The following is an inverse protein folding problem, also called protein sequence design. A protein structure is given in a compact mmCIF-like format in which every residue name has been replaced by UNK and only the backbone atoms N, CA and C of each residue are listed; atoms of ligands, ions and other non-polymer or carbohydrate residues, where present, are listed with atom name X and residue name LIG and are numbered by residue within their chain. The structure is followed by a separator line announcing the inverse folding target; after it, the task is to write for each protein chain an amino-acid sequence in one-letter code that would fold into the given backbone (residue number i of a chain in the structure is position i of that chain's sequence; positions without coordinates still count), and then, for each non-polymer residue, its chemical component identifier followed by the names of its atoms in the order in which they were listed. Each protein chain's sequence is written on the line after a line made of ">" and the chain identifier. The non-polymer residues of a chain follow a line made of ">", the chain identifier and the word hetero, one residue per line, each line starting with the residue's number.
data_IF_378823228787
#
_entry.id   IF_378823228787
#
_cell.length_a   1.000
_cell.length_b   1.000
_cell.length_c   1.000
_cell.angle_alpha   90.00
_cell.angle_beta   90.00
_cell.angle_gamma   90.00
#
_symmetry.space_group_name_H-M   'P 1'
#
loop_
_entity.id
_entity.type
_entity.pdbx_description
1 polymer ?
#
# COMPACT_ATOMS: atom_id res chain seq x y z
N UNK A 1 -5.87 -6.70 18.52
CA UNK A 1 -4.63 -5.89 18.32
C UNK A 1 -3.51 -7.05 16.99
N UNK A 2 -3.08 -8.36 18.10
CA UNK A 2 -2.82 -9.24 16.87
C UNK A 2 -2.83 -9.69 15.34
N UNK A 3 -4.24 -9.46 15.75
CA UNK A 3 -4.92 -9.88 13.73
C UNK A 3 -3.91 -8.55 13.30
N UNK A 4 -4.42 -7.06 13.83
CA UNK A 4 -3.51 -6.21 12.67
C UNK A 4 -2.14 -6.25 12.42
N UNK A 5 -1.22 -6.61 13.83
CA UNK A 5 0.33 -7.41 13.64
C UNK A 5 0.39 -8.36 12.54
N UNK A 6 -0.35 -9.22 12.76
CA UNK A 6 0.11 -10.46 11.93
C UNK A 6 -0.35 -10.28 9.99
N UNK A 7 -1.21 -9.34 9.80
CA UNK A 7 -1.74 -8.84 8.87
C UNK A 7 -1.06 -8.17 8.20
N UNK A 8 -0.29 -6.99 9.46
CA UNK A 8 0.76 -5.68 8.76
C UNK A 8 2.70 -6.49 8.20
N UNK A 9 2.69 -7.95 9.59
CA UNK A 9 3.79 -8.54 8.67
C UNK A 9 3.82 -9.45 7.69
N UNK A 10 2.98 -9.87 7.77
CA UNK A 10 2.18 -10.72 6.49
C UNK A 10 2.55 -9.98 4.94
N UNK A 11 2.11 -8.90 5.20
CA UNK A 11 2.06 -7.86 3.47
C UNK A 11 3.77 -7.50 4.02
N UNK A 12 4.22 -6.75 5.16
CA UNK A 12 5.70 -6.60 4.59
C UNK A 12 6.73 -8.20 4.30
N UNK A 13 6.25 -8.72 4.67
CA UNK A 13 7.24 -10.27 4.31
C UNK A 13 6.71 -10.43 2.18
N UNK A 14 5.71 -10.57 1.87
CA UNK A 14 5.38 -10.64 0.83
C UNK A 14 5.69 -9.21 -0.12
N UNK A 15 5.64 -8.17 0.43
CA UNK A 15 6.36 -7.32 -0.32
C UNK A 15 7.79 -7.32 -0.68
N UNK A 16 8.53 -7.68 0.57
CA UNK A 16 9.75 -7.86 0.46
C UNK A 16 10.24 -8.85 -0.30
N UNK A 17 9.74 -9.98 -0.11
CA UNK A 17 9.96 -11.64 -0.95
C UNK A 17 9.44 -10.96 -2.66
N UNK A 18 8.67 -10.03 -3.04
CA UNK A 18 8.32 -9.04 -4.16
C UNK A 18 9.39 -8.02 -4.61
N UNK A 19 10.29 -7.57 -3.65
CA UNK A 19 11.13 -6.12 -4.14
C UNK A 19 12.42 -7.62 -4.22
N UNK A 20 12.89 -8.75 -3.89
CA UNK A 20 14.02 -9.47 -4.00
C UNK A 20 13.86 -9.64 -5.56
N UNK A 21 12.58 -10.51 -5.67
CA UNK A 21 12.32 -11.32 -7.08
C UNK A 21 12.61 -9.85 -8.11
N UNK A 22 12.10 -9.09 -8.11
CA UNK A 22 12.26 -7.88 -8.93
C UNK A 22 13.79 -7.76 -8.97
N UNK A 23 14.65 -7.65 -8.56
CA UNK A 23 16.08 -7.12 -8.32
C UNK A 23 17.12 -8.15 -8.21
N UNK A 24 17.29 -9.03 -9.34
CA UNK A 24 18.12 -10.16 -9.25
C UNK A 24 19.79 -9.35 -8.82
N UNK A 25 20.07 -8.13 -9.31
CA UNK A 25 21.83 -8.30 -8.71
C UNK A 25 22.01 -6.82 -8.13
N UNK A 26 21.02 -6.43 -7.10
CA UNK A 26 21.06 -5.13 -6.29
C UNK A 26 21.77 -5.63 -5.26
N UNK A 27 23.34 -5.08 -4.92
CA UNK A 27 23.23 -5.25 -3.42
C UNK A 27 23.48 -4.18 -2.27
N UNK A 28 22.35 -3.45 -2.24
CA UNK A 28 21.84 -2.52 -1.31
C UNK A 28 20.46 -3.30 -0.57
N UNK A 29 20.72 -3.55 0.56
CA UNK A 29 19.50 -4.21 1.26
C UNK A 29 18.64 -3.18 1.33
N UNK A 30 17.28 -3.87 0.98
CA UNK A 30 15.87 -2.96 0.94
C UNK A 30 15.67 -2.82 2.33
N UNK A 31 15.61 -1.96 3.31
CA UNK A 31 14.98 -1.84 4.53
C UNK A 31 13.60 -0.81 4.31
N UNK A 32 12.64 -1.22 5.13
CA UNK A 32 11.24 -0.56 4.93
C UNK A 32 10.24 -1.03 5.95
N UNK A 33 9.37 -0.44 6.26
CA UNK A 33 7.99 -0.72 6.79
C UNK A 33 6.66 -0.05 5.95
N UNK A 34 7.50 0.40 4.54
CA UNK A 34 6.23 1.06 3.97
C UNK A 34 5.55 -0.36 2.46
N UNK A 35 6.06 -0.94 2.67
CA UNK A 35 5.57 -2.18 1.85
C UNK A 35 4.18 -2.65 2.61
N UNK A 36 4.16 -2.84 3.59
CA UNK A 36 3.72 -3.35 4.49
C UNK A 36 2.34 -1.75 4.73
N UNK A 37 2.55 -0.80 4.84
CA UNK A 37 1.84 0.47 4.88
C UNK A 37 0.83 0.12 3.75
N UNK A 38 1.49 0.02 2.38
CA UNK A 38 0.79 -0.31 0.79
C UNK A 38 -0.48 -1.23 1.26
N UNK A 39 0.01 -2.19 2.06
CA UNK A 39 -0.65 -3.41 2.33
C UNK A 39 -2.58 -3.12 2.98
N UNK A 40 -2.01 -1.95 4.19
CA UNK A 40 -3.08 -1.21 4.86
C UNK A 40 -3.91 -0.66 3.60
N UNK A 41 -2.89 0.16 2.90
CA UNK A 41 -3.82 0.87 1.99
C UNK A 41 -4.99 0.41 1.48
N UNK A 42 -3.95 -0.81 0.50
CA UNK A 42 -5.18 -1.89 0.01
C UNK A 42 -6.51 -2.30 0.57
N UNK A 43 -6.35 -2.79 2.15
CA UNK A 43 -7.50 -3.18 2.96
C UNK A 43 -8.33 -1.53 2.80
N UNK A 44 -7.56 -0.84 3.29
CA UNK A 44 -8.73 0.44 3.57
C UNK A 44 -9.62 1.08 2.18
N UNK A 45 -8.98 0.68 1.21
CA UNK A 45 -9.58 1.42 0.01
C UNK A 45 -10.90 0.25 0.30
N UNK A 46 -10.52 -0.81 0.25
CA UNK A 46 -11.93 -2.05 0.02
C UNK A 46 -12.70 -1.69 0.95
N UNK A 47 -12.26 -1.47 1.92
CA UNK A 47 -13.37 -1.31 3.31
C UNK A 47 -14.36 0.24 3.28
N UNK A 48 -13.47 1.41 2.96
CA UNK A 48 -13.83 2.33 3.08
C UNK A 48 -13.59 3.44 1.94
N UNK A 49 -13.72 3.03 1.03
CA UNK A 49 -13.47 3.64 -0.18
C UNK A 49 -13.72 5.24 -0.25
N UNK A 50 -14.81 5.67 0.32
CA UNK A 50 -15.54 6.99 0.90
C UNK A 50 -14.98 7.51 1.70
N UNK A 51 -14.72 6.52 2.14
CA UNK A 51 -13.69 7.15 3.60
C UNK A 51 -12.52 8.51 3.51
N UNK A 52 -12.33 9.30 4.17
CA UNK A 52 -11.58 10.16 4.13
C UNK A 52 -10.22 10.44 5.37
N UNK A 53 -9.34 10.55 4.41
CA UNK A 53 -7.57 10.80 4.60
C UNK A 53 -7.59 11.85 5.06
N UNK A 54 -7.43 12.36 6.36
CA UNK A 54 -6.75 13.93 6.70
C UNK A 54 -4.74 13.86 5.95
N UNK A 55 -4.86 14.73 5.23
CA UNK A 55 -3.31 14.77 4.31
C UNK A 55 -2.70 16.18 4.71
N UNK A 56 -1.55 15.97 5.47
CA UNK A 56 -1.08 16.95 5.47
C UNK A 56 -0.18 17.72 4.16
N UNK A 57 -0.86 19.00 3.93
CA UNK A 57 -0.21 19.72 2.76
C UNK A 57 0.81 20.77 3.40
N UNK A 58 1.50 21.02 2.02
CA UNK A 58 2.48 22.84 2.65
C UNK A 58 1.87 23.60 1.43
N UNK A 59 1.62 24.71 1.75
CA UNK A 59 1.05 26.13 1.41
C UNK A 59 2.30 27.40 1.40
N UNK A 60 3.16 26.98 1.50
CA UNK A 60 4.44 27.74 1.81
C UNK A 60 4.36 28.55 3.31
N UNK A 61 3.57 29.37 3.78
CA UNK A 61 3.31 29.82 4.56
C UNK A 61 2.76 29.00 5.69
N UNK A 62 2.59 27.55 5.95
CA UNK A 62 2.29 27.14 7.09
C UNK A 62 1.61 25.14 6.48
N UNK A 63 1.26 24.82 7.32
CA UNK A 63 0.58 23.25 6.95
C UNK A 63 -1.30 23.50 7.29
N UNK A 64 -0.94 22.93 6.31
CA UNK A 64 -2.86 22.51 6.60
C UNK A 64 -3.45 20.42 6.24
N UNK A 65 -4.41 20.25 7.14
CA UNK A 65 -4.80 19.16 7.01
C UNK A 65 -6.11 18.98 6.29
N UNK A 66 -6.08 18.71 5.22
CA UNK A 66 -6.94 18.58 3.99
C UNK A 66 -7.89 17.27 4.00
N UNK A 67 -8.89 17.05 4.38
CA UNK A 67 -9.54 15.41 4.29
C UNK A 67 -10.28 15.38 2.70
N UNK A 68 -9.11 14.22 2.43
CA UNK A 68 -9.14 13.95 0.91
C UNK A 68 -10.43 12.70 1.03
N UNK A 69 -10.95 12.19 0.08
CA UNK A 69 -11.49 10.65 -0.32
C UNK A 69 -10.03 9.68 -0.27
N UNK A 70 -10.58 8.74 0.22
CA UNK A 70 -9.47 7.71 0.51
C UNK A 70 -9.44 7.15 -1.12
N UNK A 71 -9.99 7.16 -1.80
CA UNK A 71 -9.68 6.79 -3.39
C UNK A 71 -8.54 7.37 -4.35
N UNK A 72 -8.80 8.84 -3.54
CA UNK A 72 -8.04 9.49 -4.42
C UNK A 72 -6.70 9.56 -4.03
N UNK A 73 -6.32 9.59 -2.42
CA UNK A 73 -5.06 9.07 -2.25
C UNK A 73 -4.46 7.94 -2.72
N UNK A 74 -5.42 7.04 -2.27
CA UNK A 74 -4.70 5.64 -2.11
C UNK A 74 -4.18 5.27 -3.73
N UNK A 75 -5.33 5.54 -4.58
CA UNK A 75 -5.33 5.55 -6.03
C UNK A 75 -3.70 6.27 -6.54
N UNK A 76 -3.66 7.55 -5.78
CA UNK A 76 -2.62 8.59 -6.38
C UNK A 76 -1.32 7.68 -5.80
N UNK A 77 -1.30 7.29 -4.72
CA UNK A 77 0.23 6.36 -4.20
C UNK A 77 0.19 5.09 -4.74
N UNK A 78 -0.81 4.63 -5.07
CA UNK A 78 -0.39 2.95 -6.37
C UNK A 78 -0.10 3.64 -7.27
N UNK A 79 -0.66 4.32 -8.20
CA UNK A 79 -0.66 4.52 -9.33
C UNK A 79 0.74 5.35 -9.88
N UNK A 80 1.47 5.89 -8.63
CA UNK A 80 2.55 6.43 -9.01
C UNK A 80 3.60 5.45 -8.69
N UNK A 81 3.70 4.52 -8.07
CA UNK A 81 4.69 3.27 -8.05
C UNK A 81 4.75 2.54 -9.15
N UNK A 82 3.58 2.40 -10.23
CA UNK A 82 4.04 1.57 -11.17
C UNK A 82 4.69 2.31 -12.67
N UNK A 83 4.88 3.39 -13.03
CA UNK A 83 5.83 3.66 -14.05
C UNK A 83 7.29 3.59 -12.98
N UNK A 84 7.53 3.92 -12.01
CA UNK A 84 8.75 3.84 -11.26
C UNK A 84 8.97 2.20 -10.88
N UNK A 85 8.48 1.07 -10.67
CA UNK A 85 8.55 0.15 -10.69
C UNK A 85 8.78 -0.62 -12.30
N UNK A 86 8.22 0.40 -12.90
CA UNK A 86 8.68 -0.24 -14.79
C UNK A 86 10.19 0.18 -14.98
N UNK A 87 10.24 1.25 -15.05
CA UNK A 87 11.44 1.79 -14.94
C UNK A 87 12.71 1.21 -13.97
N UNK A 88 12.47 0.52 -12.67
CA UNK A 88 13.70 -0.19 -12.47
C UNK A 88 13.61 -1.54 -13.06
N UNK A 89 12.80 -2.25 -13.31
CA UNK A 89 12.59 -3.69 -13.92
C UNK A 89 13.44 -3.40 -15.60
N UNK A 90 13.16 -2.17 -16.68
CA UNK A 90 13.16 -2.16 -17.88
C UNK A 90 14.48 -1.47 -18.33
N UNK A 91 14.97 -0.44 -17.56
CA UNK A 91 16.14 0.48 -18.09
C UNK A 91 17.07 0.56 -16.55
N UNK A 92 17.14 -0.66 -16.12
CA UNK A 92 17.74 -0.59 -15.14
C UNK A 92 18.02 1.07 -13.99
N UNK A 93 16.94 1.99 -13.93
CA UNK A 93 17.30 2.90 -13.26
C UNK A 93 17.75 2.44 -11.86
N UNK A 94 18.52 3.71 -11.14
CA UNK A 94 18.92 3.43 -9.59
C UNK A 94 17.57 4.21 -8.80
N UNK A 95 17.06 3.64 -7.53
CA UNK A 95 16.13 4.02 -7.11
C UNK A 95 16.66 3.54 -5.41
N UNK A 96 16.57 4.77 -4.97
CA UNK A 96 16.81 4.71 -3.26
C UNK A 96 15.05 4.36 -2.59
N UNK A 97 14.04 4.26 -3.56
CA UNK A 97 12.97 3.76 -3.32
C UNK A 97 12.59 1.92 -3.80
N UNK A 98 12.23 1.15 -3.13
CA UNK A 98 11.79 -0.26 -3.40
C UNK A 98 9.94 0.03 -4.12
N UNK A 99 9.86 -0.16 -5.21
CA UNK A 99 8.66 0.57 -5.92
C UNK A 99 8.27 -0.88 -6.29
N UNK A 100 8.46 -2.23 -6.47
CA UNK A 100 8.48 -3.16 -6.34
C UNK A 100 7.68 -3.86 -4.96
N UNK A 101 8.23 -3.36 -4.04
CA UNK A 101 7.21 -3.99 -2.64
C UNK A 101 6.53 -3.16 -2.44
N UNK A 102 6.35 -1.46 -2.68
CA UNK A 102 5.03 -0.96 -2.36
C UNK A 102 3.74 -1.93 -3.44
N UNK A 103 4.33 -2.23 -4.35
CA UNK A 103 3.45 -3.13 -5.50
C UNK A 103 2.93 -4.25 -4.94
N UNK A 104 4.08 -4.79 -4.40
CA UNK A 104 3.69 -6.16 -3.72
C UNK A 104 2.81 -6.41 -2.64
N UNK A 105 3.26 -5.27 -1.23
CA UNK A 105 2.32 -5.03 -0.06
C UNK A 105 0.86 -4.67 -0.92
N UNK A 106 0.83 -4.07 -2.00
CA UNK A 106 -0.43 -3.54 -2.14
C UNK A 106 -1.45 -4.66 -2.34
N UNK A 107 -0.85 -5.51 -3.65
CA UNK A 107 -1.64 -6.82 -3.83
C UNK A 107 -1.77 -7.62 -2.69
N UNK A 108 -0.60 -8.10 -1.84
CA UNK A 108 -0.98 -8.83 -1.15
C UNK A 108 -1.91 -8.33 0.33
N UNK A 109 -2.19 -7.07 0.57
CA UNK A 109 -3.00 -6.25 1.21
C UNK A 109 -4.63 -6.84 0.50
N UNK A 110 -4.65 -6.36 -0.99
CA UNK A 110 -5.96 -7.00 -1.12
C UNK A 110 -5.98 -8.45 -1.78
N UNK A 111 -5.88 -9.23 -2.02
CA UNK A 111 -5.46 -10.35 -1.96
C UNK A 111 -5.95 -11.17 -1.33
N UNK A 112 -5.65 -10.96 0.38
CA UNK A 112 -6.11 -10.98 1.80
C UNK A 112 -7.60 -10.54 2.25
N UNK A 113 -7.98 -9.49 1.50
CA UNK A 113 -9.03 -9.21 1.93
C UNK A 113 -10.28 -9.46 1.28
N UNK A 114 -9.65 -9.84 -0.13
CA UNK A 114 -10.84 -10.37 -1.23
C UNK A 114 -11.20 -11.87 -1.04
N UNK A 115 -9.98 -12.24 -0.79
CA UNK A 115 -10.05 -13.90 -0.72
C UNK A 115 -9.77 -15.01 0.19
N UNK A 116 -9.24 -14.29 1.54
CA UNK A 116 -8.38 -15.04 2.83
C UNK A 116 -9.89 -14.67 3.85
N UNK A 117 -10.13 -13.37 3.67
CA UNK A 117 -11.35 -13.09 4.69
C UNK A 117 -12.49 -12.38 4.07
N UNK A 118 -13.21 -13.25 2.99
CA UNK A 118 -14.68 -12.55 2.65
C UNK A 118 -15.73 -12.23 3.47
N UNK A 119 -15.69 -12.78 4.71
CA UNK A 119 -16.50 -12.79 5.87
C UNK A 119 -16.31 -11.17 6.93
N UNK A 120 -15.01 -10.92 6.34
CA UNK A 120 -14.76 -9.53 7.00
C UNK A 120 -15.12 -8.41 6.23
N UNK A 121 -15.68 -8.77 4.87
CA UNK A 121 -15.84 -7.98 4.19
C UNK A 121 -17.56 -8.16 4.38
N UNK A 122 -17.96 -8.95 4.49
CA UNK A 122 -19.30 -8.78 4.24
C UNK A 122 -19.98 -8.32 5.67
N UNK A 123 -19.57 -8.65 6.70
CA UNK A 123 -19.33 -8.38 8.18
C UNK A 123 -19.74 -6.53 8.03
N UNK A 124 -18.39 -5.94 7.36
CA UNK A 124 -18.37 -4.75 7.63
C UNK A 124 -19.63 -4.16 6.64
N UNK A 125 -20.05 -4.76 5.50
CA UNK A 125 -21.25 -4.60 4.34
C UNK A 125 -22.27 -4.55 5.41
N UNK A 126 -22.46 -5.37 6.26
CA UNK A 126 -23.44 -5.16 6.59
C UNK A 126 -23.89 -5.00 7.57
N UNK A 127 -22.69 -4.04 8.20
CA UNK A 127 -22.69 -3.15 9.67
C UNK A 127 -23.30 -1.76 9.07
N UNK A 128 -23.22 -1.08 8.01
CA UNK A 128 -23.33 0.15 7.74
C UNK A 128 -24.53 0.21 7.53
N UNK A 129 -25.10 1.54 8.07
CA UNK A 129 -26.88 1.58 7.77
C UNK A 129 -26.69 2.41 6.62
N UNK A 130 -27.72 1.69 5.50
CA UNK A 130 -27.91 2.63 4.37
C UNK A 130 -28.78 3.96 3.90
#
# INVERSE_FOLDING_TARGET
>A
HWRFLAFYLTCGVVADIISIMSRSTESIPGIGASGAVYGIMAAYLILFPGGKIKVLLFWGFGFARIPIRAYWVILFFFLKEIPNALDVLLYNVDSNIAHWAHLGGFFAGTLIFLFLRPDAFHRFRNELPL
#
